data_IF_405877194658
#
_entry.id   IF_405877194658
#
_cell.length_a   1.000
_cell.length_b   1.000
_cell.length_c   1.000
_cell.angle_alpha   90.00
_cell.angle_beta   90.00
_cell.angle_gamma   90.00
#
_symmetry.space_group_name_H-M   'P 1'
#
loop_
_entity.id
_entity.type
_entity.pdbx_description
1 polymer ?
#
# COMPACT_ATOMS: atom_id res chain seq x y z
N UNK A 1 -15.18 20.35 20.96
CA UNK A 1 -15.57 20.69 19.44
C UNK A 1 -15.90 19.30 18.26
N UNK A 2 -15.98 18.99 18.31
CA UNK A 2 -15.69 17.91 17.32
C UNK A 2 -14.98 18.73 15.74
N UNK A 3 -14.06 18.49 15.65
CA UNK A 3 -13.33 18.99 13.63
C UNK A 3 -13.22 17.62 13.05
N UNK A 4 -13.19 18.01 11.53
CA UNK A 4 -12.08 16.57 11.21
C UNK A 4 -10.72 17.65 10.65
N UNK A 5 -9.85 16.39 10.55
CA UNK A 5 -8.83 16.78 9.78
C UNK A 5 -8.48 15.98 8.48
N UNK A 6 -8.35 16.67 7.45
CA UNK A 6 -7.53 16.22 6.48
C UNK A 6 -6.65 15.19 6.48
N UNK A 7 -6.64 13.87 6.26
CA UNK A 7 -5.77 12.86 6.37
C UNK A 7 -4.28 13.88 5.61
N UNK A 8 -4.72 14.36 4.14
CA UNK A 8 -3.61 15.02 3.02
C UNK A 8 -2.98 16.08 3.59
N UNK A 9 -3.95 17.12 3.34
CA UNK A 9 -3.58 18.48 3.91
C UNK A 9 -3.94 19.21 5.16
N UNK A 10 -3.92 18.43 6.00
CA UNK A 10 -3.66 18.73 7.77
C UNK A 10 -4.99 19.73 7.74
N UNK A 11 -5.56 20.21 6.89
CA UNK A 11 -6.66 21.54 7.17
C UNK A 11 -7.94 21.37 8.45
N UNK A 12 -8.00 21.74 9.04
CA UNK A 12 -9.10 21.83 10.13
C UNK A 12 -10.25 22.19 9.39
N UNK A 13 -11.28 21.42 9.49
CA UNK A 13 -12.82 22.27 9.28
C UNK A 13 -13.93 21.71 10.50
N UNK A 14 -14.48 22.75 10.56
CA UNK A 14 -15.97 22.20 11.93
C UNK A 14 -16.07 21.01 11.43
N UNK A 15 -16.95 20.07 12.22
CA UNK A 15 -18.24 19.48 12.46
C UNK A 15 -19.46 19.66 11.66
N UNK A 16 -19.48 21.38 12.05
CA UNK A 16 -21.28 21.67 11.60
C UNK A 16 -20.83 22.24 10.26
N UNK A 17 -19.62 22.15 9.27
CA UNK A 17 -20.09 22.58 8.03
C UNK A 17 -20.18 21.39 6.62
N UNK A 18 -20.49 20.28 7.56
CA UNK A 18 -20.66 18.54 6.68
C UNK A 18 -22.19 18.78 6.20
N UNK A 19 -22.57 18.48 5.20
CA UNK A 19 -23.62 18.90 4.48
C UNK A 19 -24.82 17.95 5.44
N UNK A 20 -24.30 16.37 5.78
CA UNK A 20 -24.83 15.35 6.57
C UNK A 20 -24.96 15.54 7.96
N UNK A 21 -24.22 16.96 8.75
CA UNK A 21 -23.87 17.30 9.93
C UNK A 21 -25.26 16.90 10.60
N UNK A 22 -26.73 17.09 10.53
CA UNK A 22 -27.72 16.60 11.53
C UNK A 22 -27.85 15.19 11.52
N UNK A 23 -27.89 14.38 10.53
CA UNK A 23 -27.78 12.75 10.24
C UNK A 23 -26.83 12.49 11.35
N UNK A 24 -25.19 12.60 10.91
CA UNK A 24 -24.15 12.42 11.63
C UNK A 24 -24.31 12.88 13.14
N UNK A 25 -24.90 13.70 13.53
CA UNK A 25 -24.86 14.34 15.55
C UNK A 25 -26.42 13.37 15.66
N UNK A 26 -27.32 12.74 15.37
CA UNK A 26 -28.18 12.22 16.08
C UNK A 26 -27.44 10.64 15.73
N UNK A 27 -26.82 10.46 14.89
CA UNK A 27 -26.04 8.93 14.87
C UNK A 27 -25.15 8.48 15.95
N UNK A 28 -24.25 9.96 16.55
CA UNK A 28 -23.94 9.92 17.59
C UNK A 28 -23.75 10.17 18.61
N UNK A 29 -25.23 10.83 18.89
CA UNK A 29 -26.36 11.10 20.10
C UNK A 29 -27.06 9.73 20.69
N UNK A 30 -27.07 8.83 19.82
CA UNK A 30 -27.64 7.19 19.91
C UNK A 30 -26.53 6.52 20.28
N UNK A 31 -25.45 6.54 20.55
CA UNK A 31 -24.35 5.46 20.72
C UNK A 31 -23.97 5.23 21.99
N UNK A 32 -23.81 4.28 22.92
CA UNK A 32 -24.13 4.10 24.18
C UNK A 32 -23.15 3.38 24.15
N UNK A 33 -22.01 2.53 23.15
CA UNK A 33 -20.64 1.78 23.59
C UNK A 33 -19.91 2.02 22.60
N UNK A 34 -18.51 2.01 23.25
CA UNK A 34 -17.82 1.77 22.04
C UNK A 34 -17.37 1.46 20.81
N UNK A 35 -18.39 0.43 20.43
CA UNK A 35 -17.93 -0.60 19.16
C UNK A 35 -18.99 0.19 18.42
N UNK A 36 -20.22 0.33 18.91
CA UNK A 36 -21.12 1.38 18.15
C UNK A 36 -20.43 2.64 17.62
N UNK A 37 -19.59 3.26 18.28
CA UNK A 37 -19.25 4.66 18.29
C UNK A 37 -18.36 4.50 17.05
N UNK A 38 -17.44 3.49 17.54
CA UNK A 38 -16.14 3.03 15.86
C UNK A 38 -17.42 2.48 14.72
N UNK A 39 -18.25 2.04 14.36
CA UNK A 39 -18.71 1.65 13.59
C UNK A 39 -19.36 3.05 12.99
N UNK A 40 -20.56 3.95 13.57
CA UNK A 40 -20.91 5.70 13.49
C UNK A 40 -19.50 6.20 13.33
N UNK A 41 -18.30 6.57 13.53
CA UNK A 41 -17.14 6.97 12.75
C UNK A 41 -16.83 6.88 11.47
N UNK A 42 -16.43 5.28 11.59
CA UNK A 42 -16.27 4.96 10.02
C UNK A 42 -17.23 5.19 9.46
N UNK A 43 -18.57 5.16 9.37
CA UNK A 43 -19.51 5.83 8.39
C UNK A 43 -19.88 6.79 7.96
N UNK A 44 -19.52 8.14 9.15
CA UNK A 44 -19.29 9.30 9.34
C UNK A 44 -18.36 9.82 7.95
N UNK A 45 -16.92 9.22 8.60
CA UNK A 45 -15.59 9.23 8.49
C UNK A 45 -15.81 9.46 6.33
N UNK A 46 -16.13 8.15 6.14
CA UNK A 46 -16.12 7.40 4.94
C UNK A 46 -16.59 8.38 3.65
N UNK A 47 -18.04 8.90 4.24
CA UNK A 47 -18.54 10.12 3.40
C UNK A 47 -18.37 11.56 3.59
N UNK A 48 -17.07 11.43 3.67
CA UNK A 48 -16.44 13.13 4.23
C UNK A 48 -15.33 12.71 3.74
N UNK A 49 -15.31 14.28 2.72
CA UNK A 49 -13.94 14.30 1.87
C UNK A 49 -13.49 15.84 1.97
N UNK A 50 -12.53 16.12 2.41
CA UNK A 50 -12.12 17.91 2.57
C UNK A 50 -12.50 18.35 0.99
N UNK A 51 -12.41 18.75 0.98
CA UNK A 51 -13.25 20.13 0.34
C UNK A 51 -11.97 20.56 -0.88
N UNK A 52 -10.78 20.34 -0.05
CA UNK A 52 -9.36 21.38 -1.07
C UNK A 52 -8.96 20.25 -1.64
N UNK A 53 -9.37 19.04 -0.88
CA UNK A 53 -8.16 17.98 -1.73
C UNK A 53 -8.79 16.60 -2.02
N UNK A 54 -10.04 16.85 -2.06
CA UNK A 54 -10.65 15.19 -1.88
C UNK A 54 -10.21 14.24 -1.18
N UNK A 55 -9.35 14.32 -0.41
CA UNK A 55 -9.09 12.96 0.70
C UNK A 55 -9.61 12.95 1.72
N UNK A 56 -9.70 11.61 2.49
CA UNK A 56 -10.56 11.41 3.50
C UNK A 56 -10.16 12.27 4.62
N UNK A 57 -10.84 12.29 5.81
CA UNK A 57 -10.33 12.96 6.98
C UNK A 57 -10.58 11.77 8.42
N UNK A 58 -9.86 12.02 9.17
CA UNK A 58 -9.71 12.18 11.20
C UNK A 58 -11.09 12.73 11.36
N UNK A 59 -11.76 12.27 12.24
CA UNK A 59 -12.32 12.48 13.40
C UNK A 59 -11.64 13.33 14.79
N UNK A 60 -11.55 14.60 14.73
CA UNK A 60 -10.67 14.81 15.91
C UNK A 60 -11.30 15.42 16.76
N UNK A 61 -10.87 15.31 18.59
CA UNK A 61 -11.68 16.28 19.10
C UNK A 61 -13.03 15.31 19.88
N UNK A 62 -12.88 14.06 20.05
CA UNK A 62 -14.11 13.27 20.92
C UNK A 62 -13.37 13.03 22.11
N UNK A 63 -13.84 14.05 23.17
CA UNK A 63 -13.76 14.04 24.59
C UNK A 63 -12.12 14.53 25.49
N UNK A 64 -12.51 15.39 26.37
CA UNK A 64 -11.54 15.78 27.70
C UNK A 64 -10.48 15.05 28.14
N UNK A 65 -10.79 13.15 28.12
CA UNK A 65 -9.84 12.31 28.90
C UNK A 65 -9.49 11.21 28.32
N UNK A 66 -9.84 10.66 27.16
CA UNK A 66 -8.95 9.26 26.72
C UNK A 66 -9.16 9.24 25.07
N UNK A 67 -9.26 10.11 24.53
CA UNK A 67 -8.91 9.50 22.26
C UNK A 67 -8.44 11.35 22.50
N UNK A 68 -7.33 10.87 22.90
CA UNK A 68 -6.01 12.56 22.25
C UNK A 68 -5.73 11.92 20.81
N UNK A 69 -6.45 10.82 19.96
CA UNK A 69 -5.28 10.33 18.96
C UNK A 69 -6.39 10.35 17.98
N UNK A 70 -6.13 10.26 16.74
CA UNK A 70 -6.36 10.47 15.21
C UNK A 70 -7.24 9.43 15.20
N UNK A 71 -8.19 9.20 14.98
CA UNK A 71 -9.13 7.50 14.64
C UNK A 71 -9.29 7.78 13.03
N UNK A 72 -8.37 6.49 12.78
CA UNK A 72 -8.18 6.69 11.63
C UNK A 72 -9.03 5.02 11.28
N UNK A 73 -10.46 5.25 10.69
CA UNK A 73 -11.41 4.12 10.94
C UNK A 73 -11.47 3.62 8.66
N UNK A 74 -11.02 4.32 8.13
CA UNK A 74 -11.54 4.23 6.61
C UNK A 74 -10.08 3.10 6.00
N UNK A 75 -9.10 3.22 6.69
CA UNK A 75 -7.99 2.92 6.37
C UNK A 75 -8.60 1.07 6.56
N UNK A 76 -7.60 0.51 5.43
CA UNK A 76 -7.44 -1.18 6.15
C UNK A 76 -7.29 -1.32 7.12
N UNK A 77 -7.11 -2.72 7.83
CA UNK A 77 -7.16 -2.78 8.75
C UNK A 77 -5.54 -2.99 9.41
N UNK A 78 -4.88 -4.08 8.12
CA UNK A 78 -3.41 -3.50 8.03
C UNK A 78 -2.75 -2.93 8.47
N UNK A 79 -3.41 -1.57 7.75
CA UNK A 79 -3.13 -0.09 7.55
C UNK A 79 -3.29 0.38 9.09
N UNK A 80 -4.57 0.21 9.69
CA UNK A 80 -4.50 0.43 11.04
C UNK A 80 -3.63 0.16 12.10
N UNK A 81 -3.58 -0.89 12.38
CA UNK A 81 -2.34 -2.02 13.14
C UNK A 81 -1.17 -1.15 12.80
N UNK A 82 -0.76 -1.32 11.97
CA UNK A 82 0.65 -0.14 11.32
C UNK A 82 0.34 1.35 11.68
N UNK A 83 -0.15 2.21 11.97
CA UNK A 83 -0.39 3.37 12.55
C UNK A 83 -0.20 3.13 14.10
N UNK A 84 -1.34 2.33 14.64
CA UNK A 84 -1.03 2.04 16.01
C UNK A 84 -0.05 1.43 16.34
N UNK A 85 1.02 0.94 15.56
CA UNK A 85 2.26 0.58 16.07
C UNK A 85 3.35 2.03 15.80
N UNK A 86 3.15 2.69 14.87
CA UNK A 86 3.78 3.92 14.77
C UNK A 86 4.00 4.86 15.61
N UNK A 87 2.53 4.64 15.90
CA UNK A 87 1.52 6.01 17.25
C UNK A 87 2.31 5.49 18.86
N UNK A 88 2.56 3.96 18.99
CA UNK A 88 3.39 3.42 20.32
C UNK A 88 4.62 4.17 20.14
N UNK A 89 5.28 3.66 18.69
CA UNK A 89 6.13 4.31 19.11
C UNK A 89 7.09 5.27 19.64
N UNK A 90 6.19 6.49 18.66
CA UNK A 90 6.23 7.75 18.83
C UNK A 90 6.01 8.47 20.15
N UNK A 91 5.22 7.57 20.98
CA UNK A 91 4.21 7.69 22.25
C UNK A 91 5.40 7.47 23.45
N UNK A 92 6.22 6.37 23.13
CA UNK A 92 7.50 5.68 24.04
C UNK A 92 8.46 6.55 23.70
N UNK A 93 8.77 7.28 22.55
CA UNK A 93 10.16 8.35 22.39
C UNK A 93 9.86 9.74 23.47
N UNK A 94 8.58 10.22 23.77
CA UNK A 94 8.02 11.44 24.07
C UNK A 94 7.69 11.54 25.67
N UNK A 95 7.51 9.94 26.50
CA UNK A 95 7.04 9.96 27.64
C UNK A 95 8.19 9.51 29.02
N UNK A 96 8.03 9.72 30.16
CA UNK A 96 8.88 9.66 30.50
C UNK A 96 8.72 7.94 31.58
N UNK A 97 8.94 7.14 30.69
CA UNK A 97 9.21 5.69 30.78
C UNK A 97 9.27 4.80 32.24
N UNK A 98 8.04 4.34 32.65
CA UNK A 98 8.56 3.81 34.01
C UNK A 98 8.60 2.13 33.68
N UNK A 99 8.94 1.25 34.44
CA UNK A 99 8.99 0.13 34.13
C UNK A 99 7.51 -0.93 33.91
N UNK A 100 6.76 -0.47 34.71
CA UNK A 100 5.12 -0.88 34.64
C UNK A 100 4.46 -0.64 33.35
N UNK A 101 4.69 0.66 32.67
CA UNK A 101 4.44 1.49 31.19
C UNK A 101 5.27 0.21 30.68
N UNK A 102 6.36 0.39 30.14
CA UNK A 102 7.53 -0.31 29.48
C UNK A 102 7.41 -1.60 29.39
N UNK A 103 6.58 -2.59 29.58
CA UNK A 103 6.42 -4.02 30.35
C UNK A 103 4.70 -3.74 29.17
N UNK A 104 4.18 -2.76 29.35
CA UNK A 104 2.32 -2.91 28.66
C UNK A 104 2.98 -2.54 27.46
N UNK A 105 4.20 -1.44 26.70
CA UNK A 105 3.97 -0.85 25.87
C UNK A 105 4.68 -2.20 24.97
N UNK A 106 5.74 -3.17 25.38
CA UNK A 106 6.28 -3.99 24.74
C UNK A 106 5.25 -5.27 24.29
N UNK A 107 4.08 -5.25 25.24
CA UNK A 107 3.43 -6.64 24.71
C UNK A 107 1.69 -6.42 24.04
N UNK A 108 1.80 -4.57 23.63
CA UNK A 108 0.88 -3.96 22.69
C UNK A 108 1.88 -3.96 21.47
N UNK A 109 3.03 -3.52 21.64
CA UNK A 109 3.88 -3.40 20.26
C UNK A 109 4.19 -4.76 19.72
N UNK A 110 4.55 -6.00 20.29
CA UNK A 110 4.02 -7.36 20.33
C UNK A 110 3.38 -7.83 20.03
N UNK A 111 2.11 -7.45 20.33
CA UNK A 111 0.67 -8.19 19.47
C UNK A 111 0.73 -7.31 18.18
N UNK A 112 0.72 -5.97 17.93
CA UNK A 112 0.62 -5.57 16.67
C UNK A 112 1.50 -6.02 15.66
N UNK A 113 2.90 -6.40 16.30
CA UNK A 113 3.77 -6.98 15.13
C UNK A 113 3.31 -7.86 14.68
N UNK A 114 2.71 -8.81 15.68
CA UNK A 114 2.20 -10.16 14.95
C UNK A 114 1.12 -10.06 14.18
N UNK A 115 0.46 -9.05 14.45
CA UNK A 115 -1.22 -9.04 13.43
C UNK A 115 -0.37 -8.30 12.04
N UNK A 116 0.63 -7.29 11.69
CA UNK A 116 0.99 -6.91 10.82
C UNK A 116 1.92 -8.23 10.43
N UNK A 117 2.89 -9.11 10.64
CA UNK A 117 3.44 -10.26 10.23
C UNK A 117 2.91 -10.76 9.72
N UNK A 118 1.88 -11.68 10.50
CA UNK A 118 0.43 -12.76 9.93
C UNK A 118 0.17 -11.99 8.75
N UNK A 119 -0.50 -11.06 8.80
CA UNK A 119 -1.39 -10.14 7.83
C UNK A 119 -0.04 -10.64 6.35
N UNK A 120 1.10 -10.22 6.52
CA UNK A 120 2.55 -9.72 5.19
C UNK A 120 2.85 -11.06 5.18
N UNK A 121 2.56 -12.32 5.75
CA UNK A 121 3.20 -13.34 5.42
C UNK A 121 2.93 -13.88 4.10
N UNK A 122 1.20 -13.67 4.45
CA UNK A 122 -0.22 -14.56 3.36
C UNK A 122 0.08 -13.88 2.46
N UNK A 123 0.60 -12.13 1.85
CA UNK A 123 0.57 -11.07 1.07
C UNK A 123 1.69 -10.78 1.32
N UNK A 124 2.88 -11.00 0.91
CA UNK A 124 4.19 -10.90 0.62
C UNK A 124 4.28 -10.10 -0.75
N UNK A 125 4.87 -8.73 -0.72
CA UNK A 125 4.88 -7.77 -1.52
C UNK A 125 3.74 -6.47 -1.72
N UNK A 126 2.75 -6.69 -0.93
CA UNK A 126 1.12 -5.83 -0.66
C UNK A 126 1.77 -4.99 -1.39
N UNK A 127 0.82 -4.17 -2.18
CA UNK A 127 0.39 -2.91 -1.94
C UNK A 127 -0.45 -2.06 -0.85
N UNK A 128 0.51 -1.47 -0.03
CA UNK A 128 -0.24 -0.75 1.06
C UNK A 128 -1.13 0.99 0.85
N UNK A 129 -1.72 1.08 0.39
CA UNK A 129 -2.24 2.47 0.32
C UNK A 129 -2.15 3.30 1.86
N UNK A 130 -1.20 4.11 1.48
CA UNK A 130 -1.57 5.11 2.94
C UNK A 130 -1.85 6.17 2.52
N UNK A 131 -2.53 7.04 2.63
CA UNK A 131 -3.55 8.40 2.14
C UNK A 131 -2.71 9.17 3.01
N UNK A 132 -1.81 9.29 3.90
CA UNK A 132 -1.73 10.22 5.43
C UNK A 132 -0.27 9.97 4.66
N UNK A 133 0.57 11.02 3.67
CA UNK A 133 1.70 11.13 3.20
C UNK A 133 2.94 11.19 4.55
N UNK A 134 2.26 11.75 5.24
CA UNK A 134 3.10 11.98 6.68
C UNK A 134 3.96 10.73 7.29
N UNK A 135 2.90 9.92 7.37
CA UNK A 135 3.41 8.62 8.38
C UNK A 135 3.55 8.07 7.22
N UNK A 136 3.67 7.80 5.96
CA UNK A 136 4.46 6.92 5.26
C UNK A 136 5.98 6.55 5.81
N UNK A 137 6.87 7.39 5.80
CA UNK A 137 8.16 7.35 5.92
C UNK A 137 8.06 6.15 7.47
N UNK A 138 7.51 6.84 8.44
CA UNK A 138 7.59 6.29 9.63
C UNK A 138 6.69 4.76 9.55
N UNK A 139 5.78 4.52 9.11
CA UNK A 139 4.97 3.42 9.37
C UNK A 139 6.09 2.35 8.05
N UNK A 140 6.91 2.83 6.83
CA UNK A 140 8.03 2.45 6.18
C UNK A 140 9.05 1.86 6.70
N UNK A 141 9.41 2.84 7.83
CA UNK A 141 10.55 2.19 9.07
C UNK A 141 10.08 1.12 9.82
N UNK A 142 8.90 1.33 10.22
CA UNK A 142 8.08 0.47 11.55
C UNK A 142 7.70 -0.91 10.99
N UNK A 143 7.96 -0.82 9.86
CA UNK A 143 7.49 -2.36 8.70
C UNK A 143 9.07 -2.78 8.25
N UNK A 144 9.53 -2.18 7.92
CA UNK A 144 10.59 -2.58 7.46
C UNK A 144 11.32 -3.20 8.75
N UNK A 145 11.55 -2.75 9.96
CA UNK A 145 12.51 -3.96 11.10
C UNK A 145 11.34 -5.02 11.62
N UNK A 146 10.36 -5.07 11.96
CA UNK A 146 9.81 -5.80 12.19
C UNK A 146 10.22 -6.78 10.29
N UNK A 147 9.97 -6.58 9.52
CA UNK A 147 10.50 -7.31 8.63
C UNK A 147 11.45 -7.92 8.57
N UNK A 148 12.87 -7.08 8.83
CA UNK A 148 14.06 -7.69 8.72
C UNK A 148 14.36 -8.25 9.92
N UNK A 149 13.73 -8.03 10.97
CA UNK A 149 14.11 -8.86 12.09
C UNK A 149 13.67 -10.64 12.24
N UNK A 150 12.39 -10.49 11.17
CA UNK A 150 11.71 -12.33 10.83
C UNK A 150 12.85 -13.08 10.35
N UNK A 151 13.09 -14.34 11.79
CA UNK A 151 13.91 -14.99 11.30
C UNK A 151 13.05 -16.36 10.78
N UNK A 152 13.58 -17.50 9.74
CA UNK A 152 13.33 -18.33 8.58
C UNK A 152 12.58 -19.45 8.98
N UNK A 153 12.84 -19.32 10.52
CA UNK A 153 11.83 -20.61 11.41
C UNK A 153 10.73 -19.70 11.66
N UNK A 154 10.41 -18.54 11.91
CA UNK A 154 9.48 -17.67 12.66
C UNK A 154 8.15 -18.13 11.23
N UNK A 155 8.94 -17.69 9.70
CA UNK A 155 7.79 -17.69 8.83
C UNK A 155 7.80 -19.22 8.17
N UNK A 156 8.92 -20.77 8.61
CA UNK A 156 8.08 -21.76 8.76
C UNK A 156 7.19 -22.23 9.63
N UNK A 157 7.41 -21.75 11.20
CA UNK A 157 6.51 -22.23 11.64
C UNK A 157 4.72 -21.57 11.68
N UNK A 158 4.61 -20.58 11.04
CA UNK A 158 3.41 -19.65 10.22
C UNK A 158 2.96 -20.59 9.30
N UNK A 159 4.14 -20.94 8.34
CA UNK A 159 3.42 -21.56 6.97
C UNK A 159 3.02 -23.16 7.37
N UNK A 160 3.74 -23.71 8.58
CA UNK A 160 4.19 -25.39 8.71
C UNK A 160 2.69 -25.25 9.30
N UNK A 161 2.09 -24.64 10.64
CA UNK A 161 1.12 -24.20 11.34
C UNK A 161 -0.25 -24.58 10.29
N UNK A 162 -0.32 -23.75 8.93
CA UNK A 162 -1.23 -24.24 8.19
C UNK A 162 -1.15 -25.37 7.20
N UNK A 163 -0.71 -26.97 7.80
CA UNK A 163 -1.02 -28.21 7.68
C UNK A 163 -0.34 -28.80 6.60
N UNK A 164 1.07 -28.47 6.32
CA UNK A 164 1.49 -29.36 4.89
C UNK A 164 2.70 -29.78 5.24
N UNK A 165 2.46 -31.52 5.14
CA UNK A 165 3.51 -32.54 5.60
C UNK A 165 4.15 -33.47 4.70
N UNK A 166 5.41 -32.91 4.07
CA UNK A 166 6.00 -34.01 3.83
C UNK A 166 6.68 -33.86 2.73
N UNK A 167 6.20 -33.50 1.45
CA UNK A 167 6.88 -33.60 0.01
C UNK A 167 7.10 -32.11 -0.07
N UNK A 168 6.58 -30.81 0.54
CA UNK A 168 6.67 -29.40 0.00
C UNK A 168 7.81 -28.48 0.66
N UNK A 169 8.69 -29.72 1.42
CA UNK A 169 9.91 -29.00 2.08
C UNK A 169 10.90 -27.81 1.30
N UNK A 170 10.88 -28.46 0.07
CA UNK A 170 11.72 -28.06 -1.24
C UNK A 170 11.02 -26.75 -1.29
N UNK A 171 9.48 -26.59 -1.97
CA UNK A 171 9.02 -25.73 -2.23
C UNK A 171 8.31 -24.76 -1.25
N UNK A 172 8.22 -25.10 -0.26
CA UNK A 172 8.42 -24.24 0.77
C UNK A 172 9.38 -23.36 1.10
N UNK A 173 10.44 -23.83 1.24
CA UNK A 173 12.04 -23.20 1.12
C UNK A 173 12.45 -22.43 0.47
N UNK A 174 12.05 -22.59 -1.07
CA UNK A 174 11.71 -21.91 -1.93
C UNK A 174 11.15 -20.42 -2.16
N UNK A 175 9.88 -20.54 -2.02
CA UNK A 175 8.97 -19.82 -1.58
C UNK A 175 9.18 -18.84 -0.16
N UNK A 176 9.87 -19.75 0.84
CA UNK A 176 9.91 -18.49 2.30
C UNK A 176 10.85 -17.48 1.73
N UNK A 177 12.20 -18.05 1.31
CA UNK A 177 13.52 -17.47 0.32
C UNK A 177 12.35 -16.42 -0.63
N UNK A 178 11.75 -16.71 -1.00
CA UNK A 178 11.16 -15.85 -1.98
C UNK A 178 10.35 -14.51 -1.34
N UNK A 179 9.43 -14.88 -0.39
CA UNK A 179 8.65 -14.41 0.36
C UNK A 179 9.30 -12.96 1.30
N UNK A 180 10.51 -13.42 2.22
CA UNK A 180 11.45 -12.92 2.52
C UNK A 180 12.11 -11.24 1.70
N UNK A 181 12.05 -11.60 0.55
CA UNK A 181 12.90 -10.75 -0.57
C UNK A 181 11.66 -9.59 -0.96
N UNK A 182 10.44 -9.86 -0.90
CA UNK A 182 9.02 -9.37 -1.09
C UNK A 182 8.63 -8.08 -0.05
N UNK A 183 9.42 -7.46 0.59
CA UNK A 183 8.66 -6.34 1.63
C UNK A 183 7.46 -5.50 1.01
N UNK A 184 6.98 -5.47 1.74
CA UNK A 184 5.47 -4.50 1.01
C UNK A 184 6.05 -2.80 0.71
N UNK A 185 4.81 -2.86 -0.31
CA UNK A 185 5.29 -1.66 -1.12
C UNK A 185 4.08 -0.23 -0.68
N UNK A 186 4.26 0.54 -0.02
CA UNK A 186 4.01 1.66 0.39
C UNK A 186 3.36 2.35 -1.28
N UNK A 187 2.69 2.83 -0.93
CA UNK A 187 2.04 3.65 -2.02
C UNK A 187 1.28 5.25 -1.68
N UNK A 188 1.34 6.27 -2.31
CA UNK A 188 0.51 7.67 -1.24
C UNK A 188 -0.71 7.47 -1.92
N UNK A 189 -1.33 7.17 -3.09
CA UNK A 189 -2.29 7.17 -4.00
C UNK A 189 -3.20 5.92 -4.24
N UNK A 190 -4.08 5.85 -3.90
CA UNK A 190 -5.33 4.75 -4.46
C UNK A 190 -4.74 4.05 -5.48
N UNK A 191 -4.47 3.00 -5.92
CA UNK A 191 -4.61 2.18 -6.95
C UNK A 191 -5.89 1.72 -7.66
N UNK A 192 -6.41 1.56 -8.53
CA UNK A 192 -7.52 0.76 -9.00
C UNK A 192 -7.65 -0.89 -8.32
N UNK A 193 -8.60 -1.68 -8.39
CA UNK A 193 -8.65 -2.97 -7.91
C UNK A 193 -7.98 -3.92 -9.14
N UNK A 194 -8.41 -3.22 -10.54
CA UNK A 194 -7.54 -4.74 -11.63
C UNK A 194 -5.91 -4.20 -11.12
N UNK A 195 -5.88 -2.70 -10.93
CA UNK A 195 -4.05 -2.80 -10.52
C UNK A 195 -3.27 -3.73 -9.45
N UNK A 196 -4.38 -3.50 -8.70
CA UNK A 196 -4.35 -4.34 -6.68
C UNK A 196 -3.71 -5.89 -7.35
N UNK A 197 -5.19 -6.17 -8.13
CA UNK A 197 -4.98 -7.44 -8.78
C UNK A 197 -3.86 -8.13 -9.27
N UNK A 198 -3.34 -7.31 -10.07
CA UNK A 198 -2.28 -7.64 -11.17
C UNK A 198 -1.00 -7.89 -10.22
N UNK A 199 -0.84 -6.77 -9.86
CA UNK A 199 0.47 -6.96 -8.67
C UNK A 199 0.43 -8.06 -7.85
N UNK A 200 -0.54 -7.78 -7.17
CA UNK A 200 -1.00 -9.41 -6.21
C UNK A 200 -0.73 -10.63 -7.11
N UNK A 201 -1.27 -10.90 -7.90
CA UNK A 201 -1.12 -11.95 -9.16
C UNK A 201 0.35 -12.10 -9.53
N UNK A 202 1.07 -10.80 -10.03
CA UNK A 202 2.95 -11.07 -9.74
C UNK A 202 3.30 -11.25 -8.83
N UNK A 203 3.43 -10.86 -7.15
CA UNK A 203 4.11 -11.39 -6.44
C UNK A 203 3.69 -12.78 -6.18
N UNK A 204 2.17 -13.53 -6.63
CA UNK A 204 1.77 -14.65 -5.96
C UNK A 204 2.42 -15.50 -7.24
N UNK A 205 2.77 -15.47 -8.51
CA UNK A 205 3.59 -16.12 -9.27
C UNK A 205 4.90 -16.07 -8.96
N UNK A 206 5.91 -15.02 -9.07
CA UNK A 206 6.74 -14.75 -7.98
C UNK A 206 7.30 -15.91 -7.08
N UNK A 207 6.00 -16.05 -6.22
CA UNK A 207 6.69 -16.46 -4.90
C UNK A 207 6.45 -18.03 -4.94
N UNK A 208 5.64 -19.01 -5.95
CA UNK A 208 5.68 -19.57 -6.90
C UNK A 208 6.89 -20.09 -7.60
N UNK A 209 7.82 -19.59 -8.15
CA UNK A 209 8.73 -19.38 -9.34
C UNK A 209 8.40 -19.67 -10.34
N UNK A 210 7.27 -19.45 -10.87
CA UNK A 210 6.92 -18.72 -12.17
C UNK A 210 7.71 -17.48 -12.64
N UNK A 211 8.56 -16.98 -12.60
CA UNK A 211 9.68 -15.92 -12.91
C UNK A 211 9.03 -14.79 -14.25
N UNK A 212 8.61 -16.03 -15.47
CA UNK A 212 8.03 -15.42 -16.84
C UNK A 212 6.84 -15.00 -16.34
N UNK A 213 6.13 -15.21 -15.95
CA UNK A 213 4.44 -15.00 -15.25
C UNK A 213 4.60 -13.52 -14.35
N UNK A 214 5.39 -13.27 -13.99
CA UNK A 214 5.45 -12.67 -13.03
C UNK A 214 6.08 -11.27 -13.62
N UNK A 215 6.98 -11.35 -14.66
CA UNK A 215 7.13 -10.38 -15.41
C UNK A 215 6.69 -10.20 -16.38
N UNK A 216 5.75 -10.33 -16.95
CA UNK A 216 4.38 -10.51 -18.09
C UNK A 216 3.16 -9.74 -17.42
N UNK A 217 2.94 -9.85 -16.15
CA UNK A 217 2.33 -9.25 -15.46
C UNK A 217 2.53 -7.62 -15.18
N UNK A 218 4.42 -7.70 -14.97
CA UNK A 218 4.81 -6.37 -14.53
C UNK A 218 4.55 -5.43 -15.97
N UNK A 219 4.68 -6.06 -17.21
CA UNK A 219 4.41 -5.18 -17.90
C UNK A 219 3.23 -4.71 -18.32
N UNK A 220 2.33 -5.81 -18.00
CA UNK A 220 0.69 -5.43 -18.14
C UNK A 220 0.45 -4.58 -17.19
N UNK A 221 0.59 -4.14 -16.31
CA UNK A 221 0.53 -3.28 -15.13
C UNK A 221 0.64 -1.88 -15.54
N UNK A 222 2.04 -1.68 -16.29
CA UNK A 222 2.42 -0.65 -16.94
C UNK A 222 2.16 -0.06 -18.14
N UNK A 223 1.72 -1.28 -18.96
CA UNK A 223 0.92 -0.72 -19.87
C UNK A 223 -0.56 -0.62 -19.67
N UNK A 224 -1.31 -1.06 -18.89
CA UNK A 224 -2.59 -0.98 -18.63
C UNK A 224 -2.61 0.86 -17.69
N UNK A 225 -1.81 0.84 -16.78
CA UNK A 225 -1.91 2.16 -16.30
C UNK A 225 -1.12 3.53 -17.21
N UNK A 226 -0.50 3.27 -18.10
CA UNK A 226 -0.30 4.00 -19.22
C UNK A 226 -1.29 4.48 -20.11
N UNK A 227 -1.60 3.16 -20.37
CA UNK A 227 -3.10 3.78 -20.99
C UNK A 227 -4.25 4.10 -20.87
N UNK A 228 -4.58 4.16 -19.59
CA UNK A 228 -5.41 4.94 -18.71
C UNK A 228 -5.12 6.38 -18.91
N UNK A 229 -3.93 6.83 -19.09
CA UNK A 229 -3.28 8.07 -19.21
C UNK A 229 -3.18 8.75 -20.84
N UNK A 230 -2.71 7.65 -21.53
CA UNK A 230 -2.45 8.07 -23.21
C UNK A 230 -3.32 6.61 -23.95
N UNK A 231 -5.41 6.98 -23.78
CA UNK A 231 -5.45 5.96 -23.87
C UNK A 231 -5.77 6.23 -26.23
N UNK A 232 -5.15 7.14 -26.60
CA UNK A 232 -5.37 7.33 -28.08
C UNK A 232 -3.44 7.50 -28.61
N UNK A 233 -3.04 6.21 -29.01
CA UNK A 233 -1.84 6.50 -29.63
C UNK A 233 -1.72 6.61 -31.02
N UNK A 234 -1.64 7.47 -31.45
CA UNK A 234 -1.26 7.75 -33.22
C UNK A 234 -1.25 6.58 -33.73
N UNK A 235 -1.52 6.79 -35.17
CA UNK A 235 -0.39 5.33 -36.14
C UNK A 235 0.47 5.60 -36.70
N UNK A 236 1.41 7.07 -36.47
CA UNK A 236 2.28 7.11 -36.59
C UNK A 236 3.25 6.83 -35.23
N UNK A 237 2.62 7.11 -33.57
CA UNK A 237 3.44 6.50 -32.79
C UNK A 237 3.36 4.85 -32.26
N UNK A 238 2.31 4.05 -33.00
CA UNK A 238 2.50 2.95 -33.44
C UNK A 238 3.54 2.29 -34.22
N UNK A 239 3.87 2.87 -35.67
CA UNK A 239 4.30 2.52 -36.99
C UNK A 239 5.83 2.43 -36.73
N UNK A 240 6.48 1.20 -36.49
CA UNK A 240 7.87 0.52 -36.47
C UNK A 240 8.36 0.42 -34.58
N UNK A 241 7.47 0.39 -34.22
CA UNK A 241 7.31 0.43 -32.39
C UNK A 241 6.42 -0.45 -31.41
N UNK A 242 6.68 -1.40 -30.31
CA UNK A 242 5.29 -1.79 -29.62
C UNK A 242 4.80 -1.32 -28.98
N UNK A 243 3.51 -1.38 -28.60
CA UNK A 243 2.42 -0.56 -28.00
C UNK A 243 2.73 0.43 -27.27
N UNK A 244 3.34 -0.71 -25.82
CA UNK A 244 4.21 -0.43 -24.66
C UNK A 244 5.22 0.16 -24.74
N UNK A 245 6.37 0.16 -26.43
CA UNK A 245 7.40 1.05 -25.80
C UNK A 245 6.92 2.15 -26.34
N UNK A 246 5.79 2.37 -27.01
CA UNK A 246 5.24 4.25 -27.87
C UNK A 246 4.76 4.59 -26.42
N UNK A 247 4.16 3.99 -25.45
CA UNK A 247 3.49 4.39 -24.27
C UNK A 247 4.79 4.57 -23.25
N UNK A 248 5.71 3.95 -22.88
CA UNK A 248 7.01 4.24 -22.44
C UNK A 248 7.41 5.96 -22.43
N UNK A 249 7.44 5.83 -24.25
CA UNK A 249 8.32 7.27 -24.63
C UNK A 249 7.71 8.23 -24.51
N UNK A 250 6.30 8.19 -24.45
CA UNK A 250 5.38 9.47 -24.82
C UNK A 250 5.11 9.80 -23.36
N UNK A 251 5.75 8.99 -22.05
CA UNK A 251 5.62 8.99 -20.45
C UNK A 251 6.92 9.72 -20.22
N UNK A 252 8.01 9.53 -20.84
CA UNK A 252 9.30 10.04 -20.72
C UNK A 252 9.26 11.65 -21.03
N UNK A 253 10.03 12.54 -20.15
CA UNK A 253 10.48 13.97 -19.55
C UNK A 253 8.36 14.31 -19.38
N UNK A 254 7.56 13.43 -19.03
CA UNK A 254 6.05 13.82 -18.57
C UNK A 254 6.12 13.24 -17.26
N UNK A 255 5.70 11.95 -16.88
CA UNK A 255 5.57 11.42 -16.48
C UNK A 255 7.37 10.66 -15.59
N UNK A 256 8.15 10.30 -16.26
CA UNK A 256 9.25 9.09 -16.01
C UNK A 256 10.49 10.39 -16.46
N UNK A 257 11.23 10.24 -15.57
CA UNK A 257 12.87 10.98 -15.97
C UNK A 257 13.07 9.95 -16.68
N UNK A 258 14.61 10.22 -17.32
CA UNK A 258 15.31 9.46 -18.15
C UNK A 258 15.75 8.04 -17.15
N UNK A 259 16.19 7.44 -16.55
CA UNK A 259 16.05 6.41 -15.85
C UNK A 259 14.82 5.66 -15.42
N UNK A 260 14.26 6.32 -14.86
CA UNK A 260 12.90 5.50 -14.75
C UNK A 260 12.24 5.09 -16.26
N UNK A 261 12.40 5.80 -17.26
CA UNK A 261 11.65 5.69 -18.66
C UNK A 261 12.97 4.05 -19.18
N UNK A 262 14.25 4.14 -18.87
CA UNK A 262 14.86 2.92 -19.12
C UNK A 262 14.72 2.00 -18.35
N UNK A 263 14.15 2.17 -17.38
CA UNK A 263 13.62 1.06 -16.19
C UNK A 263 12.74 0.41 -16.89
N UNK A 264 11.92 1.08 -17.22
CA UNK A 264 10.54 0.61 -17.94
C UNK A 264 10.26 0.32 -19.22
N UNK A 265 11.78 0.47 -20.33
CA UNK A 265 12.73 -0.39 -21.37
C UNK A 265 12.77 -1.36 -21.30
N UNK A 266 13.90 -1.73 -19.58
CA UNK A 266 14.60 -3.04 -19.38
C UNK A 266 13.75 -3.98 -19.19
N UNK A 267 12.21 -3.74 -18.55
CA UNK A 267 10.93 -4.36 -17.94
C UNK A 267 10.63 -5.39 -18.89
N UNK A 268 10.36 -3.99 -20.42
CA UNK A 268 9.41 -4.48 -21.54
C UNK A 268 10.56 -5.32 -21.94
N UNK A 269 11.86 -5.28 -22.44
CA UNK A 269 12.72 -5.75 -23.03
C UNK A 269 13.15 -7.33 -22.60
N UNK A 270 12.79 -7.53 -21.90
CA UNK A 270 13.26 -8.72 -20.71
C UNK A 270 11.90 -9.54 -20.87
N UNK A 271 10.48 -9.09 -20.98
CA UNK A 271 9.41 -9.43 -21.32
C UNK A 271 9.39 -10.02 -22.49
N UNK A 272 9.32 -9.12 -23.61
CA UNK A 272 9.95 -9.92 -25.38
C UNK A 272 10.91 -10.45 -25.28
N UNK A 273 11.95 -10.72 -24.75
CA UNK A 273 13.11 -12.05 -24.28
C UNK A 273 12.44 -13.30 -24.27
N UNK A 274 11.17 -13.45 -23.07
CA UNK A 274 10.78 -14.07 -22.39
C UNK A 274 9.60 -14.77 -23.36
N UNK A 275 9.04 -13.81 -23.98
CA UNK A 275 7.53 -13.93 -25.21
C UNK A 275 7.80 -14.67 -26.14
N UNK A 276 8.98 -13.86 -26.78
CA UNK A 276 9.45 -14.29 -28.21
C UNK A 276 10.34 -15.13 -28.64
N UNK A 277 11.42 -14.69 -27.56
CA UNK A 277 12.71 -15.64 -27.56
C UNK A 277 12.67 -17.08 -27.02
N UNK A 278 11.62 -17.09 -25.85
CA UNK A 278 11.57 -18.26 -24.84
C UNK A 278 12.25 -18.10 -23.78
N UNK A 279 13.07 -17.29 -23.39
CA UNK A 279 14.02 -16.92 -22.76
C UNK A 279 13.52 -16.60 -21.36
N UNK A 280 13.76 -18.31 -20.45
CA UNK A 280 13.44 -18.03 -18.91
C UNK A 280 14.12 -16.49 -18.53
N UNK A 281 13.21 -16.07 -17.87
CA UNK A 281 14.02 -14.66 -17.06
C UNK A 281 14.55 -15.74 -15.68
N UNK A 282 15.40 -14.89 -15.17
CA UNK A 282 16.12 -14.99 -14.03
C UNK A 282 15.61 -14.67 -12.69
N UNK A 283 15.41 -15.11 -11.88
CA UNK A 283 14.99 -15.14 -10.55
C UNK A 283 15.53 -13.61 -10.26
N UNK A 284 16.78 -13.26 -10.35
CA UNK A 284 17.07 -11.73 -10.23
C UNK A 284 16.50 -10.94 -11.11
N UNK A 285 16.37 -10.92 -12.34
CA UNK A 285 15.81 -9.80 -12.65
C UNK A 285 14.13 -9.58 -13.10
N UNK A 286 13.51 -10.68 -12.59
CA UNK A 286 11.85 -10.79 -12.51
C UNK A 286 11.54 -9.84 -10.80
N UNK A 287 12.71 -10.08 -9.67
CA UNK A 287 12.90 -9.10 -8.76
C UNK A 287 12.73 -8.25 -8.36
N UNK A 288 13.75 -7.80 -9.44
CA UNK A 288 13.94 -6.24 -9.84
C UNK A 288 12.61 -6.01 -10.63
N UNK A 289 12.00 -6.49 -11.82
CA UNK A 289 10.98 -6.20 -12.50
C UNK A 289 9.80 -5.70 -11.56
N UNK A 290 9.78 -6.52 -10.30
CA UNK A 290 8.98 -6.16 -9.44
C UNK A 290 8.99 -5.23 -8.52
N UNK A 291 10.23 -4.56 -7.75
CA UNK A 291 10.51 -3.76 -7.20
C UNK A 291 10.43 -2.20 -8.12
N UNK A 292 10.93 -2.36 -9.34
CA UNK A 292 10.76 -1.56 -10.14
C UNK A 292 9.58 -0.80 -10.56
N UNK A 293 8.28 -1.99 -10.93
CA UNK A 293 6.89 -1.77 -11.30
C UNK A 293 6.41 -0.93 -10.07
N UNK A 294 6.66 -1.33 -8.96
CA UNK A 294 6.20 -0.79 -7.97
C UNK A 294 6.49 0.64 -7.82
N UNK A 295 8.20 0.73 -7.64
CA UNK A 295 8.20 2.19 -7.73
C UNK A 295 7.33 3.06 -9.29
N UNK A 296 7.42 2.38 -10.22
CA UNK A 296 6.34 2.84 -11.18
C UNK A 296 5.01 3.39 -11.31
N UNK A 297 4.02 2.05 -10.63
CA UNK A 297 2.91 2.44 -10.15
C UNK A 297 2.86 3.91 -9.26
N UNK A 298 3.69 4.74 -8.22
CA UNK A 298 3.63 5.44 -7.47
C UNK A 298 3.67 6.63 -8.69
N UNK A 299 4.75 6.21 -9.32
CA UNK A 299 4.59 7.89 -10.55
C UNK A 299 3.59 7.85 -11.26
N UNK A 300 3.05 6.97 -11.90
CA UNK A 300 2.06 6.76 -13.08
C UNK A 300 0.99 7.41 -12.14
N UNK A 301 0.58 6.88 -10.75
CA UNK A 301 -0.79 7.48 -10.25
C UNK A 301 -0.60 8.82 -9.60
N UNK A 302 0.88 9.26 -9.44
CA UNK A 302 0.85 10.86 -9.26
C UNK A 302 0.51 11.81 -10.17
N UNK A 303 0.75 11.32 -11.37
CA UNK A 303 1.04 12.08 -12.72
C UNK A 303 -1.03 12.19 -13.10
N UNK A 304 -1.52 11.08 -12.84
CA UNK A 304 -2.95 10.20 -13.29
C UNK A 304 -3.66 11.95 -12.37
N UNK A 305 -3.14 11.46 -11.06
CA UNK A 305 -4.09 12.36 -9.93
C UNK A 305 -3.87 14.25 -10.49
N UNK A 306 -2.78 14.23 -10.99
CA UNK A 306 -2.38 16.05 -11.38
C UNK A 306 -3.15 16.39 -12.36
N UNK A 307 -3.21 15.09 -13.77
CA UNK A 307 -4.03 15.56 -14.52
C UNK A 307 -5.51 15.70 -14.27
N UNK A 308 -6.19 14.86 -13.53
CA UNK A 308 -7.42 14.85 -13.33
C UNK A 308 -8.08 15.96 -12.17
N UNK A 309 -7.16 17.00 -11.63
CA UNK A 309 -7.66 18.01 -11.24
C UNK A 309 -7.27 19.04 -11.97
N UNK A 310 -6.82 19.21 -13.02
CA UNK A 310 -6.56 20.43 -14.49
C UNK A 310 -7.82 20.15 -14.91
N UNK A 311 -9.23 19.31 -14.93
CA UNK A 311 -10.30 18.98 -15.55
C UNK A 311 -11.60 19.63 -13.95
N UNK A 312 -11.38 20.82 -13.49
CA UNK A 312 -12.55 22.03 -13.04
C UNK A 312 -12.60 22.86 -13.41
#
# INVERSE_FOLDING_TARGET
>A
MLKFLCKRCRKEFPFEQVASYLSLKENLSNVHDLESLNVAIEQITKQIKCSDCQSTVYLIGIGQNKLKDEIDISSEPIIQAIKRLVDLHKKYKTENITANSFVKYSEEAEGLAYEIIENLIWEPGKLLYFEDTNLISDAMDAVKSLWDDLSSNEILDEISAGGYKGLLVSIIGDYIDRAKLLKPVFISIEPTNEIRKYFREAMGAWLFGLNTASLILCCSIIEEMLETIYPKLTKAEKDGKGKLEALIDKAKGKIFNGTEADTAHIIRLLRNDAVHDLKSASKKDTYEAILNTASLIEKILREKRNNGTATI
#
